data_IF_669540643836
#
_entry.id   IF_669540643836
#
_cell.length_a   1.000
_cell.length_b   1.000
_cell.length_c   1.000
_cell.angle_alpha   90.00
_cell.angle_beta   90.00
_cell.angle_gamma   90.00
#
_symmetry.space_group_name_H-M   'P 1'
#
loop_
_entity.id
_entity.type
_entity.pdbx_description
1 polymer ?
#
# COMPACT_ATOMS: atom_id res chain seq x y z
N UNK A 1 -19.92 -20.99 -24.19
CA UNK A 1 -19.76 -20.27 -22.80
C UNK A 1 -20.28 -19.74 -22.45
N UNK A 2 -21.22 -19.84 -21.42
CA UNK A 2 -22.25 -19.37 -20.59
C UNK A 2 -22.08 -17.90 -19.39
N UNK A 3 -22.83 -16.95 -20.21
CA UNK A 3 -22.58 -15.68 -18.95
C UNK A 3 -23.58 -15.57 -18.49
N UNK A 4 -23.80 -16.62 -17.14
CA UNK A 4 -24.99 -16.40 -16.23
C UNK A 4 -24.27 -15.24 -15.24
N UNK A 5 -24.59 -13.79 -15.23
CA UNK A 5 -24.57 -13.13 -14.43
C UNK A 5 -23.10 -12.85 -12.89
N UNK A 6 -22.18 -13.36 -13.28
CA UNK A 6 -21.33 -13.51 -12.58
C UNK A 6 -20.15 -12.46 -13.14
N UNK A 7 -19.51 -11.15 -12.02
CA UNK A 7 -18.47 -10.38 -12.28
C UNK A 7 -17.73 -11.63 -12.60
N UNK A 8 -16.64 -10.99 -14.23
CA UNK A 8 -15.32 -12.07 -13.80
C UNK A 8 -14.46 -12.32 -13.06
N UNK A 9 -13.92 -13.14 -13.26
CA UNK A 9 -12.79 -13.86 -12.37
C UNK A 9 -11.62 -13.18 -11.98
N UNK A 10 -11.20 -11.99 -12.74
CA UNK A 10 -10.36 -10.63 -12.36
C UNK A 10 -10.56 -10.15 -11.28
N UNK A 11 -11.35 -9.68 -10.43
CA UNK A 11 -11.54 -9.18 -9.21
C UNK A 11 -11.71 -10.26 -8.61
N UNK A 12 -12.45 -11.59 -8.89
CA UNK A 12 -11.73 -12.68 -7.42
C UNK A 12 -10.64 -12.81 -7.19
N UNK A 13 -9.78 -12.99 -8.40
CA UNK A 13 -7.94 -13.22 -8.43
C UNK A 13 -7.73 -11.83 -7.66
N UNK A 14 -7.61 -10.75 -7.59
CA UNK A 14 -7.47 -9.35 -7.07
C UNK A 14 -7.22 -9.26 -5.95
N UNK A 15 -8.84 -9.96 -5.30
CA UNK A 15 -9.30 -9.74 -3.96
C UNK A 15 -8.88 -11.18 -3.33
N UNK A 16 -8.53 -12.29 -4.32
CA UNK A 16 -7.21 -13.49 -3.28
C UNK A 16 -6.09 -13.01 -3.13
N UNK A 17 -5.71 -11.99 -4.17
CA UNK A 17 -3.99 -11.91 -4.08
C UNK A 17 -4.04 -10.76 -2.67
N UNK A 18 -4.87 -9.94 -2.24
CA UNK A 18 -5.31 -9.29 -1.13
C UNK A 18 -4.92 -10.20 -0.15
N UNK A 19 -6.02 -10.87 -0.06
CA UNK A 19 -6.35 -11.59 1.32
C UNK A 19 -4.71 -12.92 1.29
N UNK A 20 -4.26 -12.95 0.42
CA UNK A 20 -2.71 -13.83 0.51
C UNK A 20 -1.79 -13.06 1.13
N UNK A 21 -1.62 -11.37 0.06
CA UNK A 21 -0.20 -10.62 1.29
C UNK A 21 -0.62 -10.99 2.43
N UNK A 22 1.06 -10.16 2.88
CA UNK A 22 1.10 -9.91 4.31
C UNK A 22 1.40 -8.34 4.62
N UNK A 23 1.24 -7.52 3.63
CA UNK A 23 1.60 -5.98 3.92
C UNK A 23 0.91 -5.96 2.39
N UNK A 24 -0.41 -4.68 2.42
CA UNK A 24 -1.18 -3.99 1.41
C UNK A 24 -0.82 -3.16 1.09
N UNK A 25 0.22 -2.41 -0.01
CA UNK A 25 0.87 -1.10 -0.52
C UNK A 25 -0.38 -0.53 -1.13
N UNK A 26 -0.92 0.84 -1.04
CA UNK A 26 -1.25 1.48 -1.45
C UNK A 26 -0.78 2.81 -2.06
N UNK A 27 -0.84 2.49 -3.86
CA UNK A 27 -0.50 3.89 -4.19
C UNK A 27 -2.13 5.08 -4.45
N UNK A 28 -2.27 5.84 -4.03
CA UNK A 28 -4.02 7.06 -3.92
C UNK A 28 -3.20 8.35 -4.87
N UNK A 29 -2.37 8.38 -5.32
CA UNK A 29 -2.09 8.96 -6.98
C UNK A 29 -3.62 8.93 -7.82
N UNK A 30 -3.79 9.63 -8.16
CA UNK A 30 -4.72 10.46 -9.17
C UNK A 30 -6.04 9.51 -8.55
N UNK A 31 -6.16 9.55 -7.42
CA UNK A 31 -7.56 9.28 -6.24
C UNK A 31 -8.42 8.06 -7.34
N UNK A 32 -7.67 7.50 -8.03
CA UNK A 32 -8.19 6.24 -8.72
C UNK A 32 -9.01 5.20 -7.86
N UNK A 33 -10.33 5.19 -8.20
CA UNK A 33 -11.54 4.46 -7.57
C UNK A 33 -11.43 3.14 -7.40
N UNK A 34 -10.70 2.01 -8.33
CA UNK A 34 -10.27 0.83 -7.77
C UNK A 34 -9.17 0.88 -6.96
N UNK A 35 -8.11 1.64 -6.93
CA UNK A 35 -7.29 1.70 -6.03
C UNK A 35 -8.18 1.77 -4.08
N UNK A 36 -9.18 2.71 -4.51
CA UNK A 36 -10.20 3.19 -3.02
C UNK A 36 -10.94 1.45 -2.62
N UNK A 37 -11.46 0.88 -3.60
CA UNK A 37 -11.89 -0.52 -3.70
C UNK A 37 -11.02 -1.35 -2.92
N UNK A 38 -10.25 -1.73 -3.70
CA UNK A 38 -8.71 -2.56 -2.93
C UNK A 38 -8.17 -2.20 -1.41
N UNK A 39 -7.98 -0.85 -1.04
CA UNK A 39 -7.94 -0.56 -0.29
C UNK A 39 -9.01 -0.58 1.03
N UNK A 40 -10.24 -0.37 0.27
CA UNK A 40 -11.05 -0.54 1.10
C UNK A 40 -11.63 -2.12 1.66
N UNK A 41 -11.16 -2.81 0.74
CA UNK A 41 -11.08 -4.19 0.97
C UNK A 41 -10.11 -4.96 1.97
N UNK A 42 -8.95 -4.19 1.96
CA UNK A 42 -7.97 -4.97 2.76
C UNK A 42 -7.85 -4.21 3.66
N UNK A 43 -8.82 -3.22 4.70
CA UNK A 43 -9.37 -2.64 5.48
C UNK A 43 -9.98 -3.30 6.04
N UNK A 44 -11.12 -3.99 5.15
CA UNK A 44 -12.30 -4.58 5.64
C UNK A 44 -11.73 -6.06 6.20
N UNK A 45 -10.60 -6.43 6.22
CA UNK A 45 -9.88 -7.86 6.91
C UNK A 45 -8.58 -7.78 7.57
N UNK A 46 -8.70 -6.27 7.88
CA UNK A 46 -7.33 -5.90 8.67
C UNK A 46 -5.92 -6.48 8.53
N UNK A 47 -5.72 -6.11 7.20
CA UNK A 47 -4.21 -6.25 6.45
C UNK A 47 -3.73 -4.89 7.28
N UNK A 48 -1.78 -4.97 7.53
CA UNK A 48 -1.52 -3.70 7.63
C UNK A 48 -0.95 -2.85 6.34
N UNK A 49 -1.39 -2.08 6.12
CA UNK A 49 -1.47 -1.10 5.43
C UNK A 49 -0.59 0.58 4.86
N UNK A 50 -0.42 0.11 3.85
CA UNK A 50 1.17 1.46 3.53
C UNK A 50 0.18 1.94 2.54
N UNK A 51 0.29 3.59 2.48
CA UNK A 51 -0.55 4.60 1.81
C UNK A 51 0.68 5.41 1.12
N UNK A 52 0.81 5.63 -0.16
CA UNK A 52 1.27 6.61 -0.66
C UNK A 52 0.79 7.01 -1.62
N UNK A 53 1.36 8.99 -2.02
CA UNK A 53 0.77 9.43 -2.67
C UNK A 53 2.09 10.33 -3.46
N UNK A 54 2.11 10.74 -4.76
CA UNK A 54 2.65 11.49 -5.38
C UNK A 54 2.56 12.84 -4.88
N UNK A 55 3.75 13.71 -4.43
CA UNK A 55 3.74 14.72 -3.66
C UNK A 55 3.15 15.72 -4.91
N UNK A 56 3.30 15.58 -6.10
CA UNK A 56 2.86 16.86 -6.72
C UNK A 56 1.44 16.28 -7.25
N UNK A 57 1.06 15.76 -7.28
CA UNK A 57 -0.36 15.12 -7.53
C UNK A 57 -1.79 16.60 -6.62
N UNK A 58 -2.14 16.92 -7.77
CA UNK A 58 -3.26 17.92 -7.68
C UNK A 58 -4.58 17.02 -6.94
N UNK A 59 -4.35 15.86 -7.41
CA UNK A 59 -6.40 15.24 -6.95
C UNK A 59 -6.34 15.36 -5.50
N UNK A 60 -7.60 15.59 -4.66
CA UNK A 60 -7.93 15.57 -3.91
C UNK A 60 -8.75 14.01 -3.46
N UNK A 61 -7.83 13.26 -1.72
CA UNK A 61 -7.95 12.57 -1.51
C UNK A 61 -9.33 12.53 -0.73
N UNK A 62 -10.29 11.19 -1.49
CA UNK A 62 -11.92 10.83 -1.32
C UNK A 62 -11.60 10.85 0.25
N UNK A 63 -12.70 11.29 0.56
CA UNK A 63 -12.85 11.35 2.25
C UNK A 63 -13.50 10.08 2.91
N UNK A 64 -13.27 9.24 2.51
CA UNK A 64 -13.44 7.97 2.74
C UNK A 64 -11.88 7.39 3.96
N UNK A 65 -10.73 8.05 3.03
CA UNK A 65 -9.69 7.71 3.53
C UNK A 65 -8.77 9.36 3.50
N UNK A 66 -9.48 10.18 3.76
CA UNK A 66 -8.54 11.51 3.51
C UNK A 66 -7.93 12.13 5.13
N UNK A 67 -8.47 11.38 5.75
CA UNK A 67 -7.64 10.93 7.25
C UNK A 67 -6.79 9.97 7.53
N UNK A 68 -6.70 9.66 6.77
CA UNK A 68 -5.38 8.22 6.79
C UNK A 68 -4.03 8.70 6.83
N UNK A 69 -3.08 8.38 7.45
CA UNK A 69 -1.78 8.96 7.88
C UNK A 69 -1.48 8.21 5.90
N UNK A 70 -1.36 9.16 4.92
CA UNK A 70 -0.25 8.60 3.87
C UNK A 70 1.02 9.13 3.37
N UNK A 71 2.15 8.73 3.11
CA UNK A 71 3.57 9.00 2.84
C UNK A 71 3.87 9.89 1.75
N UNK A 72 4.17 10.75 1.44
CA UNK A 72 4.28 11.20 0.07
C UNK A 72 5.91 11.01 -0.44
N UNK A 73 5.62 10.39 -2.02
CA UNK A 73 7.26 10.47 -2.40
C UNK A 73 7.12 11.20 -3.55
N UNK A 74 8.14 11.63 -4.13
CA UNK A 74 8.69 12.47 -5.20
C UNK A 74 8.88 11.96 -6.60
N UNK A 75 8.13 11.51 -8.08
CA UNK A 75 8.45 10.83 -8.93
C UNK A 75 9.80 10.81 -9.18
N UNK A 76 10.31 12.06 -9.59
CA UNK A 76 11.65 12.69 -9.97
C UNK A 76 12.78 12.49 -8.82
N UNK A 77 12.48 11.95 -7.59
CA UNK A 77 13.39 11.42 -7.06
C UNK A 77 13.47 10.07 -6.52
N UNK A 78 14.16 9.39 -7.66
CA UNK A 78 14.18 7.53 -7.70
C UNK A 78 14.35 6.83 -6.89
N UNK A 79 14.51 7.13 -5.05
CA UNK A 79 14.82 6.55 -3.96
C UNK A 79 13.77 6.80 -3.14
N UNK A 80 12.83 8.22 -3.02
CA UNK A 80 12.04 8.69 -2.25
C UNK A 80 10.80 7.50 -2.24
N UNK A 81 10.32 6.94 -2.74
CA UNK A 81 9.61 5.56 -3.11
C UNK A 81 9.91 4.41 -1.66
N UNK A 82 11.14 4.19 -2.66
CA UNK A 82 11.90 3.20 -2.09
C UNK A 82 12.18 3.21 -0.45
N UNK A 83 12.16 3.93 -0.31
CA UNK A 83 12.89 4.64 1.03
C UNK A 83 11.30 4.41 2.38
N UNK A 84 10.36 5.44 1.95
CA UNK A 84 9.25 5.56 2.69
C UNK A 84 8.56 4.23 2.45
N UNK A 85 8.75 3.50 1.65
CA UNK A 85 7.85 1.93 2.07
C UNK A 85 8.93 0.98 2.85
N UNK A 86 10.37 0.94 2.75
CA UNK A 86 11.35 0.28 3.35
C UNK A 86 10.94 0.48 4.64
N UNK A 87 11.25 1.63 4.96
CA UNK A 87 10.44 2.11 6.85
C UNK A 87 9.83 1.48 7.37
N UNK A 88 8.18 1.92 6.26
CA UNK A 88 7.31 1.15 7.05
C UNK A 88 6.72 0.27 7.17
N UNK A 89 7.88 -1.35 6.08
CA UNK A 89 7.88 -2.46 5.80
C UNK A 89 8.51 -2.86 7.40
N UNK A 90 9.81 -2.32 7.27
CA UNK A 90 10.66 -2.55 8.76
C UNK A 90 9.80 -2.16 10.12
N UNK A 91 9.12 -1.24 10.06
CA UNK A 91 8.05 -1.19 11.60
C UNK A 91 7.14 -2.19 11.47
N UNK A 92 6.33 -2.16 10.23
CA UNK A 92 4.97 -3.51 10.21
C UNK A 92 5.92 -4.82 10.87
N UNK A 93 7.55 -4.87 10.19
CA UNK A 93 7.70 -6.57 10.02
C UNK A 93 8.35 -6.17 11.86
N UNK A 94 8.64 -5.55 12.35
CA UNK A 94 9.25 -5.18 13.56
C UNK A 94 8.17 -5.53 15.03
N UNK A 95 6.74 -4.63 14.76
CA UNK A 95 5.88 -4.53 15.39
C UNK A 95 4.81 -5.80 15.73
N UNK A 96 4.71 -6.10 14.55
CA UNK A 96 3.68 -7.25 13.66
C UNK A 96 4.32 -8.89 13.51
N UNK A 97 5.52 -8.67 13.36
CA UNK A 97 6.09 -10.45 13.05
C UNK A 97 7.46 -10.18 13.72
N UNK A 98 7.76 -9.48 14.56
CA UNK A 98 9.18 -9.77 15.75
C UNK A 98 10.32 -9.45 14.93
N UNK A 99 10.55 -8.82 13.62
CA UNK A 99 11.94 -8.60 13.37
C UNK A 99 12.66 -8.05 13.83
N UNK A 100 13.74 -8.72 14.07
CA UNK A 100 15.13 -7.85 15.13
C UNK A 100 15.79 -7.69 13.89
N UNK A 101 16.12 -6.04 13.62
CA UNK A 101 16.93 -5.84 13.03
C UNK A 101 18.38 -5.46 13.59
N UNK A 102 19.29 -5.98 13.10
CA UNK A 102 20.65 -5.65 13.64
C UNK A 102 20.98 -4.86 12.95
N UNK A 103 21.67 -3.70 13.90
CA UNK A 103 22.44 -2.25 13.76
C UNK A 103 23.64 -2.81 12.57
N UNK A 104 23.81 -2.67 11.39
CA UNK A 104 24.79 -2.72 10.55
C UNK A 104 25.41 -1.44 11.43
N UNK A 105 26.77 -2.02 11.98
CA UNK A 105 27.70 -0.52 12.65
C UNK A 105 28.37 -0.17 10.75
N UNK A 106 27.38 0.78 10.62
CA UNK A 106 28.51 1.80 9.40
C UNK A 106 29.76 1.88 10.08
N UNK A 107 31.04 1.45 9.66
CA UNK A 107 32.16 2.05 9.75
C UNK A 107 32.39 3.04 9.18
N UNK A 108 33.27 3.80 10.17
CA UNK A 108 33.54 4.91 9.63
C UNK A 108 34.28 5.35 8.77
N UNK A 109 34.45 5.22 7.20
CA UNK A 109 35.20 5.32 6.66
C UNK A 109 35.40 7.07 5.78
#
# INVERSE_FOLDING_TARGET
MQHEGRTKDIIQNMLNEIKSCRIFISDITTANPNVAYELGYARSINKPIIIVKQEDDKNKVPFDYDHDVYKKYKKDAIHTLEQVVYDDIVEILKKDFGLIVEKEDKGNV
#
